data_IF_476279898086
#
_entry.id   IF_476279898086
#
_cell.length_a   1.000
_cell.length_b   1.000
_cell.length_c   1.000
_cell.angle_alpha   90.00
_cell.angle_beta   90.00
_cell.angle_gamma   90.00
#
_symmetry.space_group_name_H-M   'P 1'
#
loop_
_entity.id
_entity.type
_entity.pdbx_description
1 polymer ?
#
# COMPACT_ATOMS: atom_id res chain seq x y z
N UNK A 1 9.32 30.02 -40.88
CA UNK A 1 10.97 29.66 -40.90
C UNK A 1 11.16 28.44 -41.22
N UNK A 2 11.96 27.83 -42.21
CA UNK A 2 12.75 26.75 -42.37
C UNK A 2 14.16 27.18 -42.77
N UNK A 3 14.80 25.56 -42.40
CA UNK A 3 16.40 25.37 -42.11
C UNK A 3 16.85 25.73 -41.19
N UNK A 4 18.46 26.08 -41.14
CA UNK A 4 19.24 26.11 -39.63
C UNK A 4 18.67 27.53 -39.83
N UNK A 5 18.81 27.57 -38.00
CA UNK A 5 18.72 28.76 -37.72
C UNK A 5 20.07 29.40 -36.42
N UNK A 6 20.73 30.24 -36.62
CA UNK A 6 21.68 30.44 -35.82
C UNK A 6 21.55 31.94 -35.03
N UNK A 7 21.33 31.84 -33.81
CA UNK A 7 21.13 32.65 -32.75
C UNK A 7 22.29 33.51 -32.39
N UNK A 8 22.04 35.12 -32.43
CA UNK A 8 23.16 35.74 -32.13
C UNK A 8 23.52 35.64 -30.64
N UNK A 9 25.03 35.86 -30.65
CA UNK A 9 25.50 35.20 -29.37
C UNK A 9 25.21 35.99 -27.89
N UNK A 10 24.47 37.46 -28.39
CA UNK A 10 24.49 38.29 -27.81
C UNK A 10 22.57 37.79 -26.82
N UNK A 11 22.34 36.55 -27.57
CA UNK A 11 21.00 36.06 -26.54
C UNK A 11 21.20 35.52 -25.62
N UNK A 12 20.71 35.82 -24.02
CA UNK A 12 20.92 34.91 -22.97
C UNK A 12 19.21 34.13 -22.32
N UNK A 13 18.58 34.20 -23.09
CA UNK A 13 17.05 33.72 -22.48
C UNK A 13 16.21 33.37 -24.11
N UNK A 14 15.32 32.35 -23.87
CA UNK A 14 14.72 32.20 -25.56
C UNK A 14 13.06 32.31 -24.43
N UNK A 15 12.32 33.17 -25.19
CA UNK A 15 10.65 33.56 -24.42
C UNK A 15 10.27 32.33 -24.66
N UNK A 16 8.98 32.58 -24.42
CA UNK A 16 7.56 31.59 -24.35
C UNK A 16 7.23 31.42 -26.23
N UNK A 17 6.83 30.29 -26.33
CA UNK A 17 6.85 29.75 -27.66
C UNK A 17 7.73 30.20 -28.57
N UNK A 18 8.88 31.36 -28.80
CA UNK A 18 9.93 31.84 -29.69
C UNK A 18 9.65 31.10 -30.63
N UNK A 19 9.79 29.70 -30.37
CA UNK A 19 9.69 29.16 -32.09
C UNK A 19 9.01 27.84 -32.46
N UNK A 20 7.71 28.00 -31.47
CA UNK A 20 6.74 26.81 -31.75
C UNK A 20 5.95 26.55 -33.17
N UNK A 21 6.07 25.30 -33.38
CA UNK A 21 5.84 24.88 -34.77
C UNK A 21 6.49 25.46 -35.81
N UNK A 22 7.43 25.51 -35.66
CA UNK A 22 8.61 25.98 -36.94
C UNK A 22 9.37 24.86 -37.75
N UNK A 23 9.18 25.14 -39.24
CA UNK A 23 9.44 24.02 -39.55
C UNK A 23 11.52 23.76 -39.86
N UNK A 24 12.09 24.18 -39.02
CA UNK A 24 13.31 24.59 -38.77
C UNK A 24 14.22 23.36 -38.86
N UNK A 25 15.23 22.62 -39.03
CA UNK A 25 16.23 21.59 -38.52
C UNK A 25 16.96 21.52 -37.63
N UNK A 26 17.28 22.45 -37.60
CA UNK A 26 18.95 22.44 -36.74
C UNK A 26 18.80 24.23 -35.80
N UNK A 27 19.14 23.90 -34.28
CA UNK A 27 19.23 25.55 -33.78
C UNK A 27 20.67 25.19 -33.29
N UNK A 28 21.37 26.35 -33.41
CA UNK A 28 22.93 26.76 -32.99
C UNK A 28 21.98 27.68 -31.40
N UNK A 29 22.21 27.50 -30.87
CA UNK A 29 21.56 27.92 -29.27
C UNK A 29 22.69 28.48 -28.47
N UNK A 30 23.40 29.72 -28.82
CA UNK A 30 24.32 30.47 -27.74
C UNK A 30 24.69 29.64 -26.31
N UNK A 31 25.74 29.96 -26.12
CA UNK A 31 26.06 29.34 -24.40
C UNK A 31 25.75 29.79 -23.42
N UNK A 32 25.54 31.19 -23.55
CA UNK A 32 24.53 31.88 -22.43
C UNK A 32 23.65 32.13 -22.39
N UNK A 33 22.58 31.06 -23.39
CA UNK A 33 21.73 31.29 -22.94
C UNK A 33 21.06 30.33 -21.61
N UNK A 34 20.54 31.29 -20.56
CA UNK A 34 20.02 30.26 -19.07
C UNK A 34 18.96 30.17 -19.02
N UNK A 35 17.83 30.18 -19.98
CA UNK A 35 16.43 30.12 -19.82
C UNK A 35 15.75 29.54 -21.25
N UNK A 36 15.54 28.43 -21.30
CA UNK A 36 14.52 27.73 -22.38
C UNK A 36 13.02 27.95 -21.93
N UNK A 37 11.79 28.86 -22.56
CA UNK A 37 11.03 28.97 -21.78
C UNK A 37 9.73 28.22 -22.62
N UNK A 38 9.01 28.50 -21.86
CA UNK A 38 7.81 27.46 -21.71
C UNK A 38 7.42 27.10 -23.42
N UNK A 39 7.31 25.90 -24.04
CA UNK A 39 6.83 25.54 -25.15
C UNK A 39 7.65 26.46 -26.40
N UNK A 40 8.88 26.96 -26.00
CA UNK A 40 9.89 27.51 -27.09
C UNK A 40 9.88 26.98 -28.12
N UNK A 41 10.03 25.28 -28.08
CA UNK A 41 10.48 24.91 -29.67
C UNK A 41 9.37 23.41 -29.81
N UNK A 42 8.13 23.92 -29.28
CA UNK A 42 7.27 23.17 -28.88
C UNK A 42 6.87 22.67 -30.75
N UNK A 43 6.26 21.46 -31.06
CA UNK A 43 6.15 21.08 -32.32
C UNK A 43 7.01 21.48 -33.04
N UNK A 44 7.79 21.48 -33.33
CA UNK A 44 9.10 21.27 -34.33
C UNK A 44 9.47 20.15 -34.75
N UNK A 45 9.27 20.05 -35.53
CA UNK A 45 8.79 18.54 -35.97
C UNK A 45 9.95 18.15 -36.77
N UNK A 46 10.84 19.35 -37.47
CA UNK A 46 11.80 19.29 -38.56
C UNK A 46 12.92 19.29 -37.59
N UNK A 47 12.80 19.62 -36.13
CA UNK A 47 13.67 19.50 -35.37
C UNK A 47 14.66 18.86 -34.63
N UNK A 48 15.98 18.07 -35.15
CA UNK A 48 16.57 17.01 -35.05
C UNK A 48 17.91 17.03 -34.09
N UNK A 49 18.45 18.00 -34.42
CA UNK A 49 20.18 18.09 -33.46
C UNK A 49 19.72 19.20 -32.10
N UNK A 50 19.88 18.94 -31.31
CA UNK A 50 19.61 19.75 -30.23
C UNK A 50 21.26 19.67 -29.36
N UNK A 51 21.79 20.64 -29.31
CA UNK A 51 22.65 20.98 -28.35
C UNK A 51 22.26 22.13 -27.34
N UNK A 52 21.89 21.21 -26.07
CA UNK A 52 22.28 22.34 -24.81
C UNK A 52 23.09 23.47 -24.60
N UNK A 53 22.67 24.49 -24.20
CA UNK A 53 23.40 25.85 -23.77
C UNK A 53 24.45 25.59 -22.73
N UNK A 54 25.69 25.40 -22.64
CA UNK A 54 26.64 25.28 -21.40
C UNK A 54 26.07 25.98 -19.93
N UNK A 55 25.46 27.75 -20.45
CA UNK A 55 24.71 28.11 -19.02
C UNK A 55 23.51 28.07 -18.67
N UNK A 56 22.85 26.58 -19.39
CA UNK A 56 21.65 26.91 -18.84
C UNK A 56 20.74 26.18 -17.67
N UNK A 57 20.15 26.74 -17.08
CA UNK A 57 19.85 26.55 -15.56
C UNK A 57 18.09 25.96 -15.59
N UNK A 58 17.43 26.03 -16.68
CA UNK A 58 15.81 26.16 -16.56
C UNK A 58 15.41 25.73 -18.00
N UNK A 59 15.20 24.15 -18.06
CA UNK A 59 14.24 23.50 -19.32
C UNK A 59 12.61 24.02 -19.21
N UNK A 60 12.22 25.40 -19.60
CA UNK A 60 11.06 24.98 -19.51
C UNK A 60 9.60 24.02 -19.97
N UNK A 61 8.52 24.30 -19.02
CA UNK A 61 7.26 23.77 -19.59
C UNK A 61 7.35 23.01 -21.19
N UNK A 62 7.25 21.79 -21.48
CA UNK A 62 6.79 21.76 -23.21
C UNK A 62 7.57 22.27 -24.03
N UNK A 63 9.06 22.55 -23.92
CA UNK A 63 10.04 23.49 -24.06
C UNK A 63 10.32 22.89 -25.44
N UNK A 64 10.42 21.14 -25.68
CA UNK A 64 10.73 20.81 -26.92
C UNK A 64 9.90 19.43 -27.17
N UNK A 65 8.47 19.56 -25.92
CA UNK A 65 7.28 18.84 -26.57
C UNK A 65 7.09 18.52 -28.25
N UNK A 66 7.11 17.30 -28.41
CA UNK A 66 6.54 16.51 -30.09
C UNK A 66 7.74 16.90 -30.96
N UNK A 67 8.85 17.71 -30.30
CA UNK A 67 10.51 17.14 -31.39
C UNK A 67 10.78 16.39 -31.72
N UNK A 68 10.92 16.55 -33.50
CA UNK A 68 11.74 14.73 -33.78
C UNK A 68 13.30 15.11 -33.73
N UNK A 69 13.61 14.87 -31.90
CA UNK A 69 15.00 15.35 -31.58
C UNK A 69 15.34 13.51 -31.54
N UNK A 70 16.65 13.91 -32.36
CA UNK A 70 17.69 12.57 -32.75
C UNK A 70 18.97 11.97 -32.12
N UNK A 71 19.41 11.08 -31.49
CA UNK A 71 20.38 11.19 -30.50
C UNK A 71 20.69 10.92 -29.52
N UNK A 72 21.76 11.34 -29.03
CA UNK A 72 21.26 11.42 -27.81
C UNK A 72 21.30 12.96 -26.99
N UNK A 73 20.48 13.11 -25.92
CA UNK A 73 20.33 14.25 -25.11
C UNK A 73 21.23 14.38 -23.98
N UNK A 74 22.12 15.26 -23.76
CA UNK A 74 23.29 15.76 -22.72
C UNK A 74 22.58 16.77 -22.00
N UNK A 75 22.03 17.03 -20.88
CA UNK A 75 21.24 17.73 -19.82
C UNK A 75 22.79 18.29 -19.27
N UNK A 76 22.88 20.10 -19.63
CA UNK A 76 23.59 20.58 -19.55
C UNK A 76 24.14 20.75 -17.59
N UNK A 77 25.30 21.05 -17.12
CA UNK A 77 25.51 21.00 -16.08
C UNK A 77 24.85 21.75 -15.06
N UNK A 78 24.25 22.86 -15.67
CA UNK A 78 23.69 23.90 -14.63
C UNK A 78 22.19 23.42 -14.38
N UNK A 79 21.77 22.53 -15.28
CA UNK A 79 20.34 22.79 -15.29
C UNK A 79 19.73 22.02 -13.69
N UNK A 80 18.57 22.54 -12.83
CA UNK A 80 18.21 22.34 -11.66
C UNK A 80 16.67 21.68 -12.12
N UNK A 81 16.57 21.96 -12.94
CA UNK A 81 15.22 21.55 -13.15
C UNK A 81 14.68 21.09 -14.46
N UNK A 82 13.80 19.86 -15.01
CA UNK A 82 13.46 20.11 -16.06
C UNK A 82 11.91 19.66 -15.95
N UNK A 83 11.24 20.70 -17.14
CA UNK A 83 9.79 21.31 -16.60
C UNK A 83 9.11 19.87 -17.10
N UNK A 84 7.38 20.39 -17.21
CA UNK A 84 6.40 19.40 -17.18
C UNK A 84 6.23 19.40 -18.96
N UNK A 85 6.68 18.00 -19.28
CA UNK A 85 6.16 17.70 -20.86
C UNK A 85 7.81 18.26 -21.66
N UNK A 86 8.54 18.62 -20.80
CA UNK A 86 9.80 19.17 -21.68
C UNK A 86 10.44 18.52 -23.27
N UNK A 87 10.36 16.94 -22.97
CA UNK A 87 10.76 16.46 -24.25
C UNK A 87 9.95 15.36 -23.97
N UNK A 88 8.08 15.70 -23.93
CA UNK A 88 7.44 14.62 -24.76
C UNK A 88 7.20 14.35 -25.81
N UNK A 89 6.98 13.25 -26.22
CA UNK A 89 6.71 12.59 -27.40
C UNK A 89 8.14 12.55 -28.25
N UNK A 90 9.35 13.53 -27.68
CA UNK A 90 10.83 12.74 -28.93
C UNK A 90 11.02 11.71 -28.50
N UNK A 91 10.42 11.00 -29.59
CA UNK A 91 10.59 9.63 -30.05
C UNK A 91 11.72 9.35 -30.73
N UNK A 92 12.63 9.96 -31.31
CA UNK A 92 14.00 9.93 -32.01
C UNK A 92 15.45 9.69 -31.36
N UNK A 93 15.32 10.67 -29.89
CA UNK A 93 16.43 10.11 -29.16
C UNK A 93 16.29 8.73 -28.35
N UNK A 94 17.96 8.57 -28.46
CA UNK A 94 18.25 7.07 -28.27
C UNK A 94 19.33 7.14 -26.78
N UNK A 95 19.91 8.14 -26.84
CA UNK A 95 20.25 8.46 -25.08
C UNK A 95 19.70 9.40 -24.43
N UNK A 96 20.20 9.54 -22.95
CA UNK A 96 19.64 10.62 -22.04
C UNK A 96 20.78 10.31 -20.98
N UNK A 97 21.62 11.81 -20.92
CA UNK A 97 22.35 11.78 -19.95
C UNK A 97 21.87 12.68 -19.14
N UNK A 98 21.82 12.87 -17.44
CA UNK A 98 21.26 13.71 -16.60
C UNK A 98 22.50 13.63 -15.39
N UNK A 99 22.81 15.18 -15.12
CA UNK A 99 23.84 15.24 -14.48
C UNK A 99 23.29 15.67 -12.46
N UNK A 100 24.48 15.83 -12.01
CA UNK A 100 24.76 15.88 -10.63
C UNK A 100 23.68 17.11 -9.79
N UNK A 101 23.63 18.34 -10.95
CA UNK A 101 22.95 19.48 -10.38
C UNK A 101 21.59 19.07 -10.24
N UNK A 102 20.95 18.49 -10.94
CA UNK A 102 19.54 18.01 -11.32
C UNK A 102 18.45 17.77 -9.90
N UNK A 103 17.64 18.39 -9.84
CA UNK A 103 16.72 18.34 -8.78
C UNK A 103 15.17 17.75 -9.12
N UNK A 104 14.87 18.47 -10.41
CA UNK A 104 13.64 18.29 -10.29
C UNK A 104 13.69 17.64 -12.00
N UNK A 105 12.62 16.52 -12.14
CA UNK A 105 12.25 15.86 -13.32
C UNK A 105 10.48 16.49 -13.20
N UNK A 106 9.98 16.85 -14.42
CA UNK A 106 8.85 17.47 -14.40
C UNK A 106 7.98 16.39 -14.71
N UNK A 107 6.27 16.73 -14.40
CA UNK A 107 5.35 15.45 -15.21
C UNK A 107 5.34 15.45 -16.25
N UNK A 108 5.25 14.36 -16.80
CA UNK A 108 5.67 13.48 -18.56
C UNK A 108 6.89 14.42 -18.85
N UNK A 109 7.88 14.17 -18.68
CA UNK A 109 8.87 15.47 -18.99
C UNK A 109 9.72 14.48 -20.16
N UNK A 110 9.86 12.97 -20.31
CA UNK A 110 10.19 11.99 -21.20
C UNK A 110 9.27 11.24 -21.51
N UNK A 111 7.81 11.32 -20.82
CA UNK A 111 6.84 10.21 -21.89
C UNK A 111 6.86 10.21 -22.86
N UNK A 112 6.81 8.80 -23.65
CA UNK A 112 6.99 8.88 -24.96
C UNK A 112 8.12 8.88 -25.76
N UNK A 113 9.26 9.07 -25.35
CA UNK A 113 10.60 8.75 -25.62
C UNK A 113 11.23 7.89 -25.68
N UNK A 114 10.40 6.92 -27.33
CA UNK A 114 10.00 5.25 -26.91
C UNK A 114 11.84 4.65 -27.43
N UNK A 115 12.29 5.61 -27.76
CA UNK A 115 13.76 4.53 -28.67
C UNK A 115 14.64 5.03 -27.29
N UNK A 116 14.34 5.45 -26.52
CA UNK A 116 15.53 5.82 -25.48
C UNK A 116 15.74 4.42 -24.82
N UNK A 117 17.15 4.26 -25.32
CA UNK A 117 17.74 2.86 -25.70
C UNK A 117 19.19 2.84 -24.73
N UNK A 118 19.29 3.39 -23.48
CA UNK A 118 20.13 3.21 -22.72
C UNK A 118 20.09 2.83 -21.20
N UNK A 119 21.01 2.96 -20.06
CA UNK A 119 20.44 2.52 -18.85
C UNK A 119 20.38 4.45 -18.57
N UNK A 120 19.29 4.16 -17.80
CA UNK A 120 18.69 5.69 -16.68
C UNK A 120 19.36 5.82 -15.59
N UNK A 121 20.03 6.62 -15.46
CA UNK A 121 20.87 7.06 -14.32
C UNK A 121 20.44 8.10 -13.88
N UNK A 122 19.39 8.03 -12.64
CA UNK A 122 18.92 9.20 -12.09
C UNK A 122 20.09 9.45 -10.72
N UNK A 123 20.43 10.85 -11.10
CA UNK A 123 21.27 11.41 -9.76
C UNK A 123 20.93 11.48 -8.68
N UNK A 124 21.63 11.10 -7.63
CA UNK A 124 20.90 11.06 -6.32
C UNK A 124 20.50 12.78 -5.66
N UNK A 125 21.09 13.78 -6.75
CA UNK A 125 20.24 15.18 -5.97
C UNK A 125 18.87 15.13 -6.48
N UNK A 126 18.66 14.49 -7.02
CA UNK A 126 16.94 14.38 -7.84
C UNK A 126 15.85 14.27 -6.81
N UNK A 127 15.34 15.15 -6.36
CA UNK A 127 14.38 14.84 -5.20
C UNK A 127 12.81 14.54 -5.22
N UNK A 128 12.99 14.89 -6.62
CA UNK A 128 11.36 14.93 -6.95
C UNK A 128 11.18 14.33 -8.61
N UNK A 129 10.19 13.19 -8.82
CA UNK A 129 10.29 13.17 -10.30
C UNK A 129 8.49 12.64 -10.42
N UNK A 130 8.23 13.95 -11.33
CA UNK A 130 6.58 14.17 -11.45
C UNK A 130 5.93 12.86 -12.33
N UNK A 131 4.84 12.69 -12.25
CA UNK A 131 3.79 12.05 -12.81
C UNK A 131 3.93 11.60 -14.08
N UNK A 132 4.12 10.36 -14.52
CA UNK A 132 4.28 9.84 -15.97
C UNK A 132 5.67 10.17 -16.70
N UNK A 133 6.73 10.57 -15.95
CA UNK A 133 8.29 11.59 -16.49
C UNK A 133 8.49 10.68 -17.44
N UNK A 134 8.42 9.18 -17.15
CA UNK A 134 9.45 8.59 -18.20
C UNK A 134 8.25 7.13 -18.82
N UNK A 135 7.06 7.61 -18.48
CA UNK A 135 6.32 6.68 -19.57
C UNK A 135 6.18 6.22 -20.88
N UNK A 136 5.93 5.20 -21.18
CA UNK A 136 6.04 4.91 -22.44
C UNK A 136 7.73 5.37 -23.15
N UNK A 137 9.05 5.28 -21.96
CA UNK A 137 10.01 4.80 -22.21
C UNK A 137 10.34 3.51 -22.38
N UNK A 138 9.98 3.10 -23.87
CA UNK A 138 9.88 1.69 -23.73
C UNK A 138 11.34 0.56 -23.48
N UNK A 139 11.99 1.46 -24.16
CA UNK A 139 13.53 1.23 -24.52
C UNK A 139 14.61 1.41 -23.57
N UNK A 140 14.45 1.99 -22.37
CA UNK A 140 15.05 2.41 -21.69
C UNK A 140 15.45 1.00 -20.58
N UNK A 141 16.55 0.41 -20.65
CA UNK A 141 17.16 -0.69 -20.33
C UNK A 141 17.70 -0.46 -18.63
N UNK A 142 18.64 -1.70 -18.13
CA UNK A 142 19.93 -1.82 -17.31
C UNK A 142 18.38 -2.36 -16.16
N UNK A 143 19.82 -2.09 -15.23
CA UNK A 143 18.62 -1.76 -13.38
C UNK A 143 18.42 -0.16 -13.22
N UNK A 144 17.42 -0.25 -12.61
CA UNK A 144 16.42 1.47 -12.63
C UNK A 144 17.53 1.40 -11.17
N UNK A 145 17.65 2.56 -10.73
CA UNK A 145 18.66 3.07 -9.47
C UNK A 145 17.85 4.44 -9.10
N UNK A 146 16.48 3.84 -8.01
CA UNK A 146 16.17 5.47 -7.77
C UNK A 146 16.87 6.01 -6.32
N UNK A 147 16.48 7.43 -6.97
CA UNK A 147 17.64 8.58 -5.41
C UNK A 147 16.91 8.38 -4.16
N UNK A 148 17.44 8.03 -3.43
CA UNK A 148 17.54 7.84 -1.99
C UNK A 148 16.36 8.62 -1.11
N UNK A 149 16.64 10.13 -1.67
CA UNK A 149 15.70 10.91 -0.88
C UNK A 149 14.30 11.07 -1.60
N UNK A 150 14.04 9.83 -2.60
CA UNK A 150 12.64 10.61 -3.06
C UNK A 150 11.67 10.22 -2.26
N UNK A 151 10.28 10.77 -1.79
CA UNK A 151 9.24 11.29 -0.86
C UNK A 151 8.16 9.81 -1.53
N UNK A 152 8.28 10.08 -2.59
CA UNK A 152 7.15 9.09 -3.43
C UNK A 152 6.94 8.91 -4.91
N UNK A 153 6.77 7.74 -5.46
CA UNK A 153 6.47 7.39 -7.16
C UNK A 153 5.50 8.04 -7.44
N UNK A 154 6.09 9.19 -8.54
CA UNK A 154 4.32 9.23 -8.98
C UNK A 154 3.77 8.65 -9.86
N UNK A 155 2.03 8.93 -10.42
CA UNK A 155 1.46 7.84 -10.89
C UNK A 155 2.24 7.81 -12.14
N UNK A 156 2.09 6.70 -12.68
CA UNK A 156 2.84 6.40 -14.45
C UNK A 156 3.88 6.93 -14.40
N UNK A 157 5.13 7.29 -13.64
CA UNK A 157 5.98 7.76 -14.13
C UNK A 157 6.92 6.60 -14.50
N UNK A 158 7.20 5.20 -14.24
CA UNK A 158 7.50 4.51 -14.98
C UNK A 158 6.72 3.18 -16.33
N UNK A 159 5.46 3.67 -16.51
CA UNK A 159 4.95 3.06 -16.60
C UNK A 159 5.43 2.53 -18.50
N UNK A 160 4.60 1.53 -18.53
CA UNK A 160 5.30 0.54 -20.03
C UNK A 160 7.01 0.67 -20.04
N UNK A 161 7.71 1.11 -19.25
CA UNK A 161 9.03 1.27 -19.43
C UNK A 161 9.83 -0.73 -19.20
N UNK A 162 9.58 -1.60 -20.11
CA UNK A 162 9.46 -3.00 -20.38
C UNK A 162 10.80 -3.59 -20.02
N UNK A 163 11.64 -2.43 -21.18
CA UNK A 163 13.42 -3.16 -21.08
C UNK A 163 14.14 -2.93 -19.30
N UNK A 164 13.56 -2.21 -18.45
CA UNK A 164 14.35 -2.57 -17.32
C UNK A 164 14.31 -4.05 -16.27
N UNK A 165 15.72 -4.25 -16.03
CA UNK A 165 15.73 -5.66 -15.80
C UNK A 165 16.33 -5.28 -14.28
N UNK A 166 16.55 -6.71 -13.49
CA UNK A 166 17.17 -6.79 -12.24
C UNK A 166 16.31 -6.73 -11.39
N UNK A 167 16.77 -6.41 -9.84
CA UNK A 167 15.43 -6.09 -8.66
C UNK A 167 15.31 -4.60 -8.50
N UNK A 168 14.22 -4.11 -8.67
CA UNK A 168 13.59 -3.10 -8.36
C UNK A 168 13.72 -2.85 -6.63
N UNK A 169 14.34 -1.82 -6.68
CA UNK A 169 14.62 -1.34 -5.12
C UNK A 169 14.36 -0.11 -4.94
N UNK A 170 13.01 0.23 -3.95
CA UNK A 170 12.00 1.31 -4.00
C UNK A 170 13.01 1.47 -2.81
N UNK A 171 13.34 3.17 -2.65
CA UNK A 171 14.15 3.53 -1.68
C UNK A 171 13.00 4.05 -0.23
N UNK A 172 13.95 3.66 1.10
CA UNK A 172 13.40 3.55 2.49
C UNK A 172 12.46 5.46 2.62
N UNK A 173 12.75 5.83 2.16
CA UNK A 173 12.27 7.53 2.31
C UNK A 173 10.96 7.41 1.40
N UNK A 174 10.47 6.60 0.74
CA UNK A 174 8.84 6.41 -0.49
C UNK A 174 8.09 5.84 0.83
N UNK A 175 7.00 6.62 0.90
CA UNK A 175 5.74 6.41 1.59
C UNK A 175 4.75 5.50 0.75
N UNK A 176 4.84 5.81 -0.44
CA UNK A 176 3.76 5.60 -1.33
C UNK A 176 3.88 5.69 -2.76
N UNK A 177 3.34 4.62 -3.65
CA UNK A 177 3.91 4.35 -4.73
C UNK A 177 2.65 4.46 -5.51
N UNK A 178 2.80 5.51 -6.59
CA UNK A 178 1.06 6.17 -7.08
C UNK A 178 0.61 4.89 -8.38
N UNK A 179 -0.40 5.44 -8.79
CA UNK A 179 -1.37 4.39 -10.22
C UNK A 179 -0.45 4.56 -11.27
N UNK A 180 -0.41 2.97 -11.50
CA UNK A 180 0.10 1.76 -12.80
C UNK A 180 1.75 3.20 -12.77
N UNK A 181 2.28 3.18 -11.48
CA UNK A 181 3.75 3.87 -11.59
C UNK A 181 5.01 2.72 -12.27
N UNK A 182 4.52 1.29 -12.26
CA UNK A 182 5.81 0.16 -12.62
C UNK A 182 4.82 -0.70 -13.45
N UNK A 183 3.54 0.25 -13.67
CA UNK A 183 2.44 -1.33 -14.81
C UNK A 183 2.96 -1.21 -16.32
N UNK A 184 3.54 -2.78 -16.43
CA UNK A 184 3.74 -3.31 -18.01
C UNK A 184 5.80 -2.70 -17.49
N UNK A 185 6.29 -3.04 -16.46
CA UNK A 185 7.70 -2.95 -16.54
C UNK A 185 7.86 -4.57 -16.00
N UNK A 186 7.34 -5.24 -17.29
CA UNK A 186 7.73 -6.52 -17.84
C UNK A 186 9.23 -7.72 -17.21
N UNK A 187 10.22 -6.97 -17.51
CA UNK A 187 11.51 -7.76 -17.14
C UNK A 187 12.05 -7.30 -15.59
N UNK A 188 11.84 -6.16 -14.95
CA UNK A 188 12.25 -6.72 -13.42
C UNK A 188 12.11 -8.22 -12.83
N UNK A 189 12.97 -8.76 -12.11
CA UNK A 189 12.85 -10.27 -12.16
C UNK A 189 13.09 -9.97 -10.29
N UNK A 190 12.79 -9.21 -9.44
CA UNK A 190 12.81 -9.16 -8.02
C UNK A 190 12.55 -7.66 -7.72
N UNK A 191 11.47 -7.58 -6.42
CA UNK A 191 11.11 -6.28 -5.83
C UNK A 191 11.50 -6.39 -4.47
N UNK A 192 12.06 -5.11 -4.29
CA UNK A 192 12.28 -4.87 -2.64
C UNK A 192 11.31 -3.62 -2.27
N UNK A 193 10.68 -3.84 -1.46
CA UNK A 193 9.76 -2.66 -1.17
C UNK A 193 10.28 -1.71 0.49
N UNK A 194 9.82 -0.63 0.72
CA UNK A 194 10.60 0.17 1.83
C UNK A 194 9.97 -0.17 3.34
N UNK A 195 10.29 -0.60 4.20
CA UNK A 195 10.07 -0.71 5.28
C UNK A 195 8.55 0.75 6.20
N UNK A 196 8.51 1.69 5.10
CA UNK A 196 7.64 3.02 5.95
C UNK A 196 6.76 3.13 4.62
N UNK A 197 6.37 2.03 3.64
CA UNK A 197 5.54 2.26 2.93
C UNK A 197 3.94 2.31 3.33
N UNK A 198 3.57 3.18 3.36
CA UNK A 198 2.27 2.68 3.76
C UNK A 198 1.21 2.38 2.40
N UNK A 199 1.00 2.59 1.22
CA UNK A 199 -0.28 3.14 0.23
C UNK A 199 0.15 2.22 -0.46
N UNK A 200 0.12 1.46 -1.87
CA UNK A 200 0.30 0.57 -2.69
C UNK A 200 -1.37 1.00 -3.71
N UNK A 201 -0.79 2.32 -4.50
CA UNK A 201 -2.08 2.56 -5.36
C UNK A 201 -2.80 1.72 -6.44
N UNK A 202 -3.84 2.07 -7.63
CA UNK A 202 -4.20 1.39 -8.40
C UNK A 202 -3.09 0.88 -9.59
N UNK A 203 -3.15 -0.65 -9.66
CA UNK A 203 -2.41 -0.94 -10.84
C UNK A 203 -0.39 -0.53 -11.08
N UNK A 204 -0.60 -0.41 -9.58
CA UNK A 204 1.02 0.04 -9.27
C UNK A 204 2.54 -0.65 -9.84
N UNK A 205 2.21 -2.12 -9.70
CA UNK A 205 2.67 -3.01 -10.73
C UNK A 205 2.18 -4.11 -11.24
N UNK A 206 1.04 -3.74 -11.92
CA UNK A 206 0.26 -4.45 -12.66
C UNK A 206 1.03 -5.60 -13.75
N UNK A 207 0.72 -6.45 -14.24
CA UNK A 207 1.62 -7.01 -15.39
C UNK A 207 3.38 -6.97 -15.39
N UNK A 208 3.76 -6.58 -14.32
CA UNK A 208 5.33 -7.23 -14.20
C UNK A 208 5.04 -8.38 -13.62
N UNK A 209 5.34 -9.13 -14.84
CA UNK A 209 5.25 -10.54 -14.86
C UNK A 209 6.55 -11.49 -14.69
N UNK A 210 7.27 -11.06 -14.80
CA UNK A 210 9.13 -11.44 -14.48
C UNK A 210 9.23 -11.35 -12.94
N UNK A 211 8.81 -10.36 -12.14
CA UNK A 211 8.86 -10.53 -10.85
C UNK A 211 8.60 -11.72 -9.39
N UNK A 212 10.29 -12.31 -9.71
CA UNK A 212 9.83 -13.58 -8.88
C UNK A 212 10.40 -13.58 -7.15
N UNK A 213 10.32 -15.07 -6.45
CA UNK A 213 10.83 -14.78 -5.62
C UNK A 213 9.37 -14.58 -4.65
N UNK A 214 9.33 -14.30 -3.60
CA UNK A 214 8.69 -14.25 -2.10
C UNK A 214 8.55 -12.82 -2.47
N UNK A 215 7.10 -12.79 -2.75
CA UNK A 215 6.54 -10.65 -2.16
C UNK A 215 6.09 -10.53 -0.86
N UNK A 216 7.26 -9.91 -0.63
CA UNK A 216 7.17 -9.33 0.75
C UNK A 216 6.89 -8.36 1.16
N UNK A 217 5.23 -7.78 1.86
CA UNK A 217 4.44 -6.49 1.90
C UNK A 217 4.48 -6.47 3.73
N UNK A 218 5.67 -4.89 3.72
CA UNK A 218 6.00 -4.16 4.93
C UNK A 218 4.62 -3.94 5.82
N UNK A 219 4.84 -4.10 6.98
CA UNK A 219 3.37 -4.21 7.81
C UNK A 219 3.32 -2.59 7.91
N UNK A 220 3.68 -1.97 7.42
CA UNK A 220 3.43 -0.40 7.49
C UNK A 220 2.14 -0.46 6.51
N UNK A 221 2.09 -1.13 5.48
CA UNK A 221 1.35 -0.93 4.38
C UNK A 221 -0.20 -0.80 5.34
N UNK A 222 -1.41 0.13 4.64
CA UNK A 222 -2.35 -0.23 4.79
C UNK A 222 -3.74 0.09 4.34
N UNK A 223 -2.89 0.71 2.64
CA UNK A 223 -3.98 0.33 1.61
C UNK A 223 -3.05 -0.11 0.33
N UNK A 224 -3.93 -1.10 -0.50
CA UNK A 224 -3.52 -1.75 -1.68
C UNK A 224 -4.50 -1.44 -2.37
N UNK A 225 -4.33 -0.60 -3.63
CA UNK A 225 -5.11 -0.56 -4.96
C UNK A 225 -5.54 -1.50 -5.76
N UNK A 226 -6.88 -1.35 -6.16
CA UNK A 226 -7.26 -2.34 -7.21
C UNK A 226 -5.91 -2.58 -8.64
N UNK A 227 -5.79 -3.67 -8.51
CA UNK A 227 -5.20 -4.60 -9.84
C UNK A 227 -3.46 -4.13 -9.30
N UNK A 228 -3.33 -3.88 -8.39
CA UNK A 228 -1.97 -3.47 -7.54
C UNK A 228 -0.67 -4.13 -7.77
N UNK A 229 -1.08 -5.63 -8.02
CA UNK A 229 -0.19 -6.75 -8.63
C UNK A 229 -0.86 -7.91 -9.52
N UNK A 230 -1.92 -7.47 -10.46
CA UNK A 230 -2.59 -8.23 -11.31
C UNK A 230 -1.82 -8.73 -12.32
N UNK A 231 -1.70 -9.68 -12.74
CA UNK A 231 -1.14 -10.31 -13.50
C UNK A 231 0.55 -10.52 -13.13
N UNK A 232 0.93 -10.75 -11.98
CA UNK A 232 2.19 -10.88 -11.83
C UNK A 232 2.46 -12.33 -11.77
N UNK A 233 2.64 -12.66 -12.53
CA UNK A 233 2.67 -14.64 -12.62
C UNK A 233 4.28 -15.30 -12.34
N UNK A 234 5.26 -14.38 -12.53
CA UNK A 234 6.34 -15.02 -11.63
C UNK A 234 6.98 -14.67 -9.94
N UNK A 235 5.93 -14.26 -8.97
CA UNK A 235 6.15 -14.34 -7.90
C UNK A 235 5.84 -15.83 -7.31
N UNK A 236 6.82 -16.74 -6.14
CA UNK A 236 6.40 -17.60 -5.64
C UNK A 236 6.31 -17.61 -4.10
N UNK A 237 5.74 -18.63 -3.37
CA UNK A 237 5.87 -18.79 -1.71
C UNK A 237 4.59 -18.25 -1.55
N UNK A 238 4.29 -17.84 -0.21
CA UNK A 238 3.14 -18.02 -0.01
C UNK A 238 2.96 -15.92 0.14
N UNK A 239 1.80 -15.45 0.14
CA UNK A 239 1.87 -13.79 0.08
C UNK A 239 1.29 -13.57 1.82
N UNK A 240 1.59 -13.27 2.31
CA UNK A 240 1.40 -12.50 4.00
C UNK A 240 1.34 -10.75 3.73
N UNK A 241 0.05 -10.86 4.05
CA UNK A 241 -0.70 -9.77 3.53
C UNK A 241 -0.30 -8.79 5.41
N UNK A 242 -0.54 -7.23 5.59
CA UNK A 242 0.12 -7.45 6.89
C UNK A 242 -1.18 -7.36 7.60
N UNK A 243 -0.80 -6.64 9.23
CA UNK A 243 -1.90 -7.03 9.99
C UNK A 243 -2.58 -5.65 10.09
N UNK A 244 -1.60 -5.04 9.81
CA UNK A 244 -1.98 -3.14 9.59
C UNK A 244 -3.11 -2.61 8.00
N UNK A 245 -3.39 -3.86 7.57
CA UNK A 245 -4.05 -3.49 6.47
C UNK A 245 -5.09 -3.59 6.97
N UNK A 246 -5.64 -1.55 5.84
CA UNK A 246 -7.43 -1.67 6.71
C UNK A 246 -8.48 -1.84 4.74
N UNK A 247 -7.58 -1.44 3.78
CA UNK A 247 -7.96 -2.46 2.83
C UNK A 247 -7.36 -2.98 1.61
N UNK A 248 -8.43 -3.37 0.87
CA UNK A 248 -8.06 -4.19 -0.42
C UNK A 248 -8.29 -3.53 -1.57
N UNK A 249 -8.33 -3.35 -2.37
CA UNK A 249 -8.61 -3.15 -3.58
C UNK A 249 -9.32 -4.53 -5.03
N UNK A 250 -10.20 -4.12 -5.88
CA UNK A 250 -10.57 -5.25 -6.46
C UNK A 250 -9.15 -5.70 -7.33
N UNK A 251 -9.65 -7.47 -7.53
CA UNK A 251 -8.73 -8.09 -8.37
C UNK A 251 -6.92 -7.54 -8.20
N UNK A 252 -6.51 -6.91 -7.02
CA UNK A 252 -5.34 -6.71 -6.35
C UNK A 252 -4.02 -7.82 -6.66
N UNK A 253 -4.72 -9.03 -6.69
CA UNK A 253 -3.84 -10.50 -6.80
C UNK A 253 -4.38 -10.71 -7.77
N UNK A 254 -5.17 -10.73 -8.59
CA UNK A 254 -5.92 -11.57 -9.37
C UNK A 254 -4.84 -12.04 -10.61
N UNK A 255 -4.66 -13.26 -11.58
CA UNK A 255 -4.13 -13.84 -12.15
C UNK A 255 -2.49 -13.82 -12.10
N UNK A 256 -2.49 -13.95 -10.60
CA UNK A 256 -1.17 -14.50 -10.44
C UNK A 256 -1.04 -16.00 -10.42
N UNK A 257 0.11 -16.72 -10.63
CA UNK A 257 -0.28 -18.10 -11.19
C UNK A 257 0.16 -18.88 -9.80
N UNK A 258 0.77 -18.22 -8.69
CA UNK A 258 0.73 -18.90 -7.53
C UNK A 258 0.15 -19.68 -6.76
N UNK A 259 0.42 -20.95 -6.52
CA UNK A 259 -0.63 -22.43 -6.54
C UNK A 259 0.04 -21.88 -4.39
N UNK A 260 0.38 -21.33 -3.90
CA UNK A 260 0.46 -21.39 -2.24
C UNK A 260 -0.68 -20.03 -1.92
N UNK A 261 -0.18 -19.78 -0.42
CA UNK A 261 -1.49 -19.03 0.30
C UNK A 261 -1.44 -17.93 0.11
N UNK A 262 -2.43 -17.35 -0.14
CA UNK A 262 -2.53 -16.10 0.44
C UNK A 262 -3.11 -15.79 1.84
N UNK A 263 -2.34 -14.95 2.84
CA UNK A 263 -2.78 -15.00 4.02
C UNK A 263 -2.69 -13.25 4.82
N UNK A 264 -3.94 -13.28 5.04
CA UNK A 264 -4.32 -12.34 5.54
C UNK A 264 -4.22 -11.89 6.88
N UNK A 265 -3.51 -11.17 7.24
CA UNK A 265 -3.12 -10.80 8.56
C UNK A 265 -4.13 -9.75 9.42
N UNK A 266 -5.15 -9.38 8.68
CA UNK A 266 -6.49 -8.19 8.97
C UNK A 266 -7.46 -9.16 8.54
N UNK A 267 -8.67 -8.11 8.78
CA UNK A 267 -9.71 -7.91 7.87
C UNK A 267 -10.01 -6.61 7.29
N UNK A 268 -9.59 -6.70 6.03
CA UNK A 268 -9.67 -5.52 5.47
C UNK A 268 -11.19 -4.88 4.90
N UNK A 269 -11.54 -3.83 4.63
CA UNK A 269 -12.71 -3.50 3.84
C UNK A 269 -11.74 -3.99 1.79
N UNK A 270 -12.94 -4.22 1.17
CA UNK A 270 -12.66 -5.12 0.12
C UNK A 270 -12.22 -6.38 -0.32
N UNK A 271 -11.60 -7.08 1.15
CA UNK A 271 -11.22 -8.26 1.22
C UNK A 271 -11.78 -9.21 0.20
N UNK A 272 -12.76 -9.72 0.20
CA UNK A 272 -13.33 -10.98 -1.04
C UNK A 272 -13.25 -10.54 -2.52
N UNK A 273 -12.67 -9.27 -2.57
CA UNK A 273 -12.31 -8.43 -3.93
C UNK A 273 -11.31 -8.81 -4.37
N UNK A 274 -9.98 -8.66 -3.73
CA UNK A 274 -8.88 -8.44 -3.97
C UNK A 274 -8.19 -9.61 -4.52
N UNK A 275 -8.66 -10.95 -4.39
CA UNK A 275 -7.80 -11.86 -4.57
C UNK A 275 -8.88 -13.10 -6.01
N UNK A 276 -9.82 -12.35 -6.61
CA UNK A 276 -10.73 -12.66 -7.59
C UNK A 276 -9.72 -13.48 -8.86
N UNK A 277 -10.36 -14.47 -9.28
CA UNK A 277 -9.28 -15.11 -10.13
C UNK A 277 -7.88 -15.93 -9.66
N UNK A 278 -7.42 -15.04 -8.37
CA UNK A 278 -6.30 -15.78 -7.42
C UNK A 278 -6.60 -17.56 -7.36
N UNK A 279 -5.03 -17.94 -7.76
CA UNK A 279 -5.46 -19.70 -7.18
C UNK A 279 -4.73 -19.59 -6.19
N UNK A 280 -4.47 -18.87 -5.43
CA UNK A 280 -3.78 -19.06 -4.04
C UNK A 280 -5.23 -19.65 -3.02
N UNK A 281 -4.80 -20.46 -2.37
CA UNK A 281 -5.71 -20.87 -1.05
C UNK A 281 -5.50 -19.47 -0.40
N UNK A 282 -7.10 -19.29 0.30
CA UNK A 282 -7.30 -17.94 1.50
C UNK A 282 -7.28 -18.17 2.56
N UNK A 283 -6.10 -17.63 3.30
CA UNK A 283 -6.04 -18.20 4.83
C UNK A 283 -6.19 -16.76 5.44
N UNK A 284 -7.08 -16.67 7.04
CA UNK A 284 -6.63 -15.68 7.78
C UNK A 284 -5.82 -15.74 8.67
N UNK A 285 -5.59 -15.08 9.58
CA UNK A 285 -4.43 -15.53 11.06
C UNK A 285 -4.26 -14.05 11.71
N UNK A 286 -5.44 -14.43 12.27
CA UNK A 286 -5.66 -13.06 13.47
C UNK A 286 -5.06 -13.04 14.57
N UNK A 287 -4.96 -11.63 15.30
CA UNK A 287 -4.34 -11.63 16.27
C UNK A 287 -5.33 -10.46 17.07
N UNK A 288 -4.84 -10.31 18.42
CA UNK A 288 -5.15 -8.79 18.89
C UNK A 288 -4.68 -7.38 18.47
N UNK A 289 -3.83 -7.15 17.43
CA UNK A 289 -3.11 -6.75 16.52
C UNK A 289 -3.88 -6.14 15.60
N UNK A 290 -4.64 -7.45 15.00
CA UNK A 290 -4.93 -7.09 13.59
C UNK A 290 -6.08 -6.31 13.35
N UNK A 291 -6.11 -5.26 12.55
CA UNK A 291 -7.03 -4.17 11.75
C UNK A 291 -8.09 -5.29 11.31
N UNK A 292 -9.21 -4.92 11.62
CA UNK A 292 -10.82 -5.36 11.26
C UNK A 292 -11.66 -4.23 10.86
N UNK A 293 -12.28 -4.37 9.63
CA UNK A 293 -13.27 -3.50 9.26
C UNK A 293 -14.59 -3.92 9.29
N UNK A 294 -15.57 -3.53 9.48
CA UNK A 294 -16.98 -3.53 9.75
C UNK A 294 -18.00 -4.23 8.75
N UNK A 295 -17.02 -3.99 7.23
CA UNK A 295 -17.89 -4.61 5.82
C UNK A 295 -17.13 -5.92 5.75
N UNK A 296 -16.06 -6.29 6.35
CA UNK A 296 -15.09 -7.48 5.77
C UNK A 296 -16.25 -8.57 5.93
N UNK A 297 -15.95 -9.44 4.60
CA UNK A 297 -16.62 -11.16 4.33
C UNK A 297 -15.95 -11.51 3.33
N UNK A 298 -15.86 -12.76 3.85
CA UNK A 298 -14.95 -13.49 2.94
C UNK A 298 -15.33 -15.15 3.31
N UNK A 299 -15.08 -15.96 1.84
CA UNK A 299 -15.17 -17.66 2.19
C UNK A 299 -13.43 -17.63 2.12
N UNK A 300 -13.26 -18.28 3.25
CA UNK A 300 -11.85 -18.99 3.02
C UNK A 300 -11.52 -20.32 3.35
N UNK A 301 -10.46 -20.79 3.01
CA UNK A 301 -9.95 -22.25 2.79
C UNK A 301 -10.03 -22.54 4.56
N UNK A 302 -9.19 -21.53 5.55
CA UNK A 302 -8.69 -21.68 6.72
C UNK A 302 -8.47 -20.20 7.51
N UNK A 303 -8.97 -20.32 9.01
CA UNK A 303 -8.40 -19.03 9.53
C UNK A 303 -8.05 -19.40 11.15
N UNK A 304 -7.08 -18.20 11.49
CA UNK A 304 -6.96 -18.80 13.38
C UNK A 304 -6.94 -17.37 13.79
N UNK A 305 -7.41 -17.38 15.40
CA UNK A 305 -7.27 -15.73 15.96
C UNK A 305 -6.14 -16.64 17.07
N UNK A 306 -4.92 -16.03 17.23
CA UNK A 306 -3.96 -16.48 18.36
C UNK A 306 -4.09 -15.41 19.30
N UNK A 307 -4.12 -15.53 20.56
CA UNK A 307 -4.17 -14.84 21.71
C UNK A 307 -3.20 -14.94 22.68
N UNK A 308 -2.43 -13.99 23.04
CA UNK A 308 -1.62 -13.97 24.44
C UNK A 308 -2.49 -13.76 25.68
N UNK A 309 -3.08 -14.88 26.75
CA UNK A 309 -3.39 -14.53 27.68
C UNK A 309 -2.44 -14.27 29.07
N UNK A 310 -2.41 -13.36 30.28
CA UNK A 310 -1.58 -12.72 31.01
C UNK A 310 -2.68 -13.71 32.46
N UNK A 311 -4.03 -13.73 32.58
CA UNK A 311 -4.66 -13.89 33.32
C UNK A 311 -5.78 -15.60 32.83
N UNK A 312 -6.40 -15.98 34.06
CA UNK A 312 -6.56 -17.12 33.68
C UNK A 312 -7.92 -17.20 33.30
N UNK A 313 -8.67 -16.11 33.05
CA UNK A 313 -10.07 -15.84 32.38
C UNK A 313 -9.96 -14.48 31.75
N UNK A 314 -10.49 -14.51 30.64
CA UNK A 314 -10.56 -13.48 29.12
C UNK A 314 -11.95 -13.73 28.39
N UNK A 315 -12.20 -12.73 27.70
CA UNK A 315 -13.50 -12.61 27.12
C UNK A 315 -12.89 -12.98 25.68
N UNK A 316 -13.73 -13.44 24.61
CA UNK A 316 -13.47 -13.72 23.27
C UNK A 316 -14.92 -13.66 22.12
N UNK A 317 -14.36 -12.87 21.05
CA UNK A 317 -15.36 -12.79 20.11
C UNK A 317 -14.88 -13.07 18.76
N UNK A 318 -15.44 -14.28 17.97
CA UNK A 318 -14.96 -14.90 15.98
C UNK A 318 -15.65 -14.42 15.52
N UNK A 319 -14.68 -14.14 14.32
CA UNK A 319 -15.81 -13.47 13.34
C UNK A 319 -16.11 -14.93 12.48
N UNK A 320 -15.78 -15.88 13.01
CA UNK A 320 -15.82 -17.14 11.95
C UNK A 320 -16.66 -18.55 13.17
N UNK A 321 -17.19 -19.66 12.67
CA UNK A 321 -17.70 -20.75 13.48
C UNK A 321 -16.40 -21.51 13.80
N UNK A 322 -16.38 -21.92 14.75
CA UNK A 322 -15.35 -23.28 14.92
C UNK A 322 -16.36 -24.32 15.91
N UNK A 323 -15.31 -25.32 15.75
CA UNK A 323 -14.97 -26.29 16.59
C UNK A 323 -14.67 -26.47 17.46
N UNK A 324 -14.76 -26.83 19.00
CA UNK A 324 -13.94 -26.69 20.25
C UNK A 324 -13.75 -28.44 20.27
N UNK A 325 -11.96 -28.32 20.18
CA UNK A 325 -11.12 -29.73 20.11
C UNK A 325 -11.48 -30.16 21.62
N UNK A 326 -11.34 -31.56 21.67
CA UNK A 326 -11.92 -31.89 23.18
C UNK A 326 -10.60 -32.15 23.64
N UNK A 327 -9.32 -31.50 22.89
CA UNK A 327 -7.79 -31.76 23.93
C UNK A 327 -7.87 -30.09 23.98
N UNK A 328 -8.33 -28.98 23.39
CA UNK A 328 -8.36 -27.69 23.78
C UNK A 328 -7.35 -27.78 25.12
N UNK A 329 -6.22 -26.21 25.07
CA UNK A 329 -5.97 -26.01 26.36
C UNK A 329 -6.68 -25.20 27.71
N UNK A 330 -8.23 -25.17 27.20
CA UNK A 330 -8.67 -23.80 27.53
C UNK A 330 -10.23 -24.32 27.24
N UNK A 331 -11.25 -23.88 28.08
CA UNK A 331 -12.12 -23.88 28.43
C UNK A 331 -13.40 -22.78 27.99
N UNK A 332 -14.75 -22.53 27.39
CA UNK A 332 -14.78 -21.75 26.37
C UNK A 332 -16.70 -22.00 26.91
N UNK A 333 -17.18 -20.33 27.88
CA UNK A 333 -18.33 -20.77 28.32
C UNK A 333 -18.96 -19.38 27.75
N UNK A 334 -20.64 -19.93 27.66
CA UNK A 334 -21.31 -18.68 27.66
C UNK A 334 -21.77 -18.04 29.44
N UNK A 335 -22.44 -16.73 29.43
CA UNK A 335 -22.94 -16.38 30.87
C UNK A 335 -24.54 -16.72 30.72
N UNK A 336 -24.80 -17.49 31.26
CA UNK A 336 -26.23 -17.69 31.95
C UNK A 336 -26.83 -16.52 32.43
N UNK A 337 -26.09 -16.47 33.67
CA UNK A 337 -26.62 -15.69 34.54
C UNK A 337 -26.13 -14.69 35.41
N UNK A 338 -26.09 -13.47 35.81
CA UNK A 338 -25.49 -12.08 36.53
C UNK A 338 -26.67 -12.01 37.45
N UNK A 339 -25.68 -12.09 38.84
CA UNK A 339 -26.71 -11.47 39.74
C UNK A 339 -25.40 -9.73 40.45
N UNK A 340 -25.68 -9.63 41.88
CA UNK A 340 -24.91 -8.56 41.93
C UNK A 340 -23.55 -9.24 42.49
N UNK A 341 -24.04 -10.76 43.11
CA UNK A 341 -23.05 -11.49 43.44
C UNK A 341 -22.35 -12.81 42.70
N UNK A 342 -22.81 -13.34 41.93
CA UNK A 342 -22.89 -14.24 41.06
C UNK A 342 -22.72 -14.10 39.72
N UNK A 343 -22.05 -15.09 39.46
CA UNK A 343 -21.83 -14.76 37.48
C UNK A 343 -22.17 -16.78 37.09
N UNK A 344 -23.08 -16.78 36.85
CA UNK A 344 -23.26 -18.11 36.48
C UNK A 344 -22.87 -18.35 34.64
N UNK A 345 -21.94 -19.71 34.56
CA UNK A 345 -21.53 -19.99 33.08
C UNK A 345 -21.85 -21.35 32.89
N UNK A 346 -22.16 -21.09 31.87
CA UNK A 346 -22.50 -22.46 30.85
C UNK A 346 -21.43 -22.79 30.10
N UNK A 347 -20.88 -23.89 30.02
CA UNK A 347 -19.54 -24.40 29.45
C UNK A 347 -20.15 -24.74 27.96
N UNK A 348 -19.49 -24.67 27.21
CA UNK A 348 -19.46 -24.76 25.37
C UNK A 348 -19.02 -26.07 25.22
N UNK A 349 -19.72 -26.95 24.50
CA UNK A 349 -19.24 -28.26 24.52
C UNK A 349 -18.66 -28.43 22.98
N UNK A 350 -19.34 -27.45 22.20
CA UNK A 350 -19.83 -28.35 20.49
C UNK A 350 -19.14 -26.89 19.64
N UNK A 351 -19.53 -26.01 19.56
CA UNK A 351 -19.56 -25.01 18.29
C UNK A 351 -19.87 -23.48 18.91
N UNK A 352 -19.09 -22.86 18.27
CA UNK A 352 -18.74 -21.42 18.64
C UNK A 352 -19.29 -20.76 17.65
N UNK A 353 -20.25 -19.95 17.78
CA UNK A 353 -20.64 -19.12 16.20
C UNK A 353 -20.49 -18.14 15.77
N UNK A 354 -20.05 -16.98 15.05
CA UNK A 354 -19.39 -15.64 14.87
C UNK A 354 -20.52 -15.16 15.42
N UNK A 355 -19.96 -14.00 15.77
CA UNK A 355 -20.31 -12.51 16.64
C UNK A 355 -20.76 -12.95 18.00
N UNK A 356 -20.59 -14.02 18.36
CA UNK A 356 -21.70 -14.44 19.88
C UNK A 356 -20.38 -14.31 20.78
N UNK A 357 -20.83 -13.68 21.84
CA UNK A 357 -19.30 -12.85 22.85
C UNK A 357 -19.21 -14.46 23.61
N UNK A 358 -18.36 -14.92 24.45
CA UNK A 358 -17.86 -15.82 25.21
C UNK A 358 -16.97 -15.30 25.89
N UNK A 359 -16.72 -16.46 27.32
CA UNK A 359 -15.90 -16.32 28.38
C UNK A 359 -14.67 -17.11 28.06
N UNK A 360 -13.81 -16.92 28.29
CA UNK A 360 -12.77 -17.82 28.07
C UNK A 360 -12.15 -18.43 29.33
N UNK A 361 -11.90 -19.09 29.82
CA UNK A 361 -10.74 -19.89 31.07
C UNK A 361 -9.50 -20.68 30.46
N UNK A 362 -8.37 -20.16 30.74
CA UNK A 362 -7.47 -20.78 30.50
C UNK A 362 -7.02 -22.52 31.41
N UNK A 363 -7.15 -23.15 30.74
CA UNK A 363 -6.83 -24.40 32.21
C UNK A 363 -5.46 -25.13 31.72
N UNK A 364 -4.47 -24.88 31.36
CA UNK A 364 -2.75 -24.99 31.54
C UNK A 364 -1.98 -23.95 32.02
N UNK A 365 -0.47 -24.04 31.36
CA UNK A 365 0.26 -22.90 31.99
C UNK A 365 0.36 -22.60 30.91
N UNK A 366 0.43 -22.83 29.42
CA UNK A 366 -0.05 -21.93 28.26
C UNK A 366 -0.42 -21.07 28.00
N UNK A 367 0.48 -19.78 27.87
CA UNK A 367 -0.51 -18.37 28.06
C UNK A 367 -0.61 -18.19 26.66
N UNK A 368 -0.08 -18.99 25.33
CA UNK A 368 -0.82 -18.33 24.24
C UNK A 368 -1.47 -19.10 23.65
N UNK A 369 -3.07 -19.08 23.03
CA UNK A 369 -4.25 -19.83 22.89
C UNK A 369 -4.58 -19.60 21.60
N UNK A 370 -4.88 -20.61 20.33
CA UNK A 370 -5.07 -20.49 19.10
C UNK A 370 -6.31 -21.06 19.14
N UNK A 371 -6.78 -20.25 19.00
CA UNK A 371 -8.69 -20.90 18.22
C UNK A 371 -8.70 -21.26 16.23
N UNK A 372 -8.77 -22.21 15.87
CA UNK A 372 -8.25 -22.13 14.63
C UNK A 372 -9.75 -23.55 14.51
N UNK A 373 -10.35 -23.32 13.13
CA UNK A 373 -11.18 -24.25 12.51
C UNK A 373 -10.05 -25.02 12.03
N UNK A 374 -10.95 -26.59 11.68
CA UNK A 374 -10.06 -27.58 10.62
C UNK A 374 -10.46 -27.86 9.78
N UNK A 375 -11.77 -26.74 9.14
CA UNK A 375 -12.18 -26.31 7.85
C UNK A 375 -11.86 -25.53 7.25
N UNK A 376 -12.81 -25.23 5.86
CA UNK A 376 -13.12 -23.59 5.62
C UNK A 376 -13.98 -23.12 6.14
N UNK A 377 -14.01 -21.36 6.26
CA UNK A 377 -15.14 -20.92 7.25
C UNK A 377 -15.28 -19.58 6.14
N UNK A 378 -16.39 -19.38 6.39
CA UNK A 378 -16.82 -18.04 6.31
C UNK A 378 -16.91 -16.52 7.44
N UNK A 379 -16.25 -15.74 7.39
CA UNK A 379 -16.21 -14.47 7.52
C UNK A 379 -17.49 -13.89 8.03
N UNK A 380 -18.03 -13.35 9.34
CA UNK A 380 -19.25 -13.23 9.31
C UNK A 380 -18.86 -11.96 10.58
N UNK A 381 -18.83 -10.41 10.50
CA UNK A 381 -18.88 -9.26 10.88
C UNK A 381 -20.37 -9.25 11.41
N UNK A 382 -21.11 -9.25 11.81
CA UNK A 382 -22.57 -9.19 12.41
C UNK A 382 -22.42 -9.72 13.85
N UNK A 383 -22.56 -8.85 15.18
CA UNK A 383 -22.52 -9.11 16.11
C UNK A 383 -23.79 -9.91 16.40
N UNK A 384 -23.83 -10.71 17.49
CA UNK A 384 -24.93 -11.68 17.70
C UNK A 384 -24.91 -10.90 19.50
N UNK A 385 -25.44 -10.07 20.18
CA UNK A 385 -25.58 -9.89 21.79
C UNK A 385 -26.39 -10.94 22.07
N UNK A 386 -25.93 -11.63 23.17
CA UNK A 386 -27.40 -12.92 24.50
C UNK A 386 -27.38 -11.87 25.30
N UNK A 387 -28.80 -12.04 25.28
CA UNK A 387 -29.24 -11.54 27.01
C UNK A 387 -29.35 -12.13 28.18
N UNK A 388 -28.76 -11.43 28.92
CA UNK A 388 -28.26 -11.81 30.59
C UNK A 388 -28.84 -11.54 31.59
N UNK A 389 -30.35 -11.69 31.35
CA UNK A 389 -30.99 -11.22 32.63
C UNK A 389 -31.65 -9.60 32.24
N UNK A 390 -31.18 -8.15 32.74
CA UNK A 390 -31.10 -6.82 32.11
C UNK A 390 -30.35 -6.37 31.26
N UNK A 391 -29.30 -7.51 31.06
CA UNK A 391 -27.96 -6.92 30.86
C UNK A 391 -27.68 -7.60 28.74
N UNK A 392 -26.87 -7.17 28.33
CA UNK A 392 -26.36 -7.68 27.04
C UNK A 392 -24.68 -8.09 27.23
N UNK A 393 -24.49 -9.56 26.91
CA UNK A 393 -23.34 -10.13 26.52
C UNK A 393 -23.04 -9.99 25.13
N UNK A 394 -22.20 -8.61 25.14
CA UNK A 394 -21.82 -8.03 23.70
C UNK A 394 -20.16 -8.33 22.52
N UNK A 395 -19.89 -8.27 21.89
CA UNK A 395 -18.59 -8.13 21.67
C UNK A 395 -18.56 -7.16 20.59
N UNK A 396 -17.24 -7.21 20.30
CA UNK A 396 -16.34 -6.19 19.30
C UNK A 396 -15.40 -6.68 18.54
N UNK A 397 -15.28 -6.53 17.20
CA UNK A 397 -13.68 -6.90 16.71
C UNK A 397 -12.77 -6.06 16.24
N UNK A 398 -13.19 -4.45 16.88
CA UNK A 398 -12.26 -3.71 17.00
C UNK A 398 -12.10 -2.70 18.57
N UNK A 399 -11.50 -2.02 18.97
CA UNK A 399 -10.95 -1.22 20.07
C UNK A 399 -12.38 -0.79 20.31
N UNK A 400 -13.21 -0.58 21.20
CA UNK A 400 -14.66 0.25 21.69
C UNK A 400 -14.40 0.86 22.93
N UNK A 401 -15.17 2.03 23.17
CA UNK A 401 -15.03 2.13 24.58
C UNK A 401 -16.48 1.74 25.09
N UNK A 402 -16.53 1.66 25.77
CA UNK A 402 -17.07 1.15 26.88
C UNK A 402 -17.99 2.09 28.11
N UNK A 403 -18.94 2.95 27.96
CA UNK A 403 -19.85 3.70 28.58
C UNK A 403 -20.30 3.20 29.99
N UNK A 404 -20.83 2.28 29.67
CA UNK A 404 -21.26 1.99 30.99
C UNK A 404 -21.24 0.08 31.29
N UNK A 405 -22.17 -0.65 32.33
CA UNK A 405 -21.94 -1.85 32.32
C UNK A 405 -20.42 -2.76 32.91
N UNK A 406 -20.43 -3.43 32.51
CA UNK A 406 -19.08 -4.57 33.15
C UNK A 406 -18.37 -4.80 31.81
N UNK A 407 -17.21 -4.55 32.30
CA UNK A 407 -15.69 -5.34 31.38
C UNK A 407 -15.03 -6.25 32.22
N UNK A 408 -14.15 -7.32 31.82
CA UNK A 408 -14.12 -8.62 32.14
C UNK A 408 -12.44 -8.21 32.51
N UNK A 409 -11.86 -7.99 32.96
CA UNK A 409 -10.24 -7.82 33.69
C UNK A 409 -9.79 -8.23 34.67
N UNK A 410 -8.57 -9.04 35.06
CA UNK A 410 -7.78 -9.39 36.29
C UNK A 410 -8.73 -10.31 37.08
N UNK A 411 -9.46 -11.22 36.29
CA UNK A 411 -10.21 -12.76 36.46
C UNK A 411 -11.68 -12.25 37.16
N UNK A 412 -11.77 -10.76 36.99
CA UNK A 412 -13.18 -10.25 37.65
C UNK A 412 -13.63 -9.57 36.32
N UNK A 413 -15.20 -9.35 36.55
CA UNK A 413 -16.38 -8.02 36.26
C UNK A 413 -16.21 -7.02 36.73
N UNK A 414 -15.62 -6.25 35.88
CA UNK A 414 -15.50 -4.21 36.65
C UNK A 414 -16.22 -3.37 36.15
N UNK A 415 -17.04 -3.21 37.35
CA UNK A 415 -18.40 -2.04 36.94
C UNK A 415 -17.83 -0.78 36.16
N UNK A 416 -17.84 -0.35 34.96
CA UNK A 416 -16.98 0.76 34.52
C UNK A 416 -17.52 2.04 34.90
N UNK A 417 -18.52 2.29 35.53
CA UNK A 417 -19.06 3.12 36.55
C UNK A 417 -18.13 3.70 37.04
N UNK A 418 -17.54 2.86 38.24
CA UNK A 418 -16.68 2.59 39.38
C UNK A 418 -15.79 2.50 39.03
N UNK A 419 -15.24 2.06 38.12
CA UNK A 419 -13.60 2.32 37.39
C UNK A 419 -13.56 3.77 37.18
N UNK A 420 -14.37 4.61 36.96
CA UNK A 420 -13.93 5.81 36.17
C UNK A 420 -13.97 6.54 37.65
N UNK A 421 -14.89 6.48 38.59
CA UNK A 421 -15.48 7.11 39.80
C UNK A 421 -14.13 7.13 41.14
N UNK A 422 -13.48 6.05 40.61
CA UNK A 422 -11.98 5.55 41.33
C UNK A 422 -10.59 5.89 40.62
N UNK A 423 -11.01 6.52 39.36
CA UNK A 423 -9.79 6.83 38.43
C UNK A 423 -10.22 7.99 37.45
N UNK A 424 -10.84 9.29 38.10
CA UNK A 424 -11.65 10.32 37.37
C UNK A 424 -10.70 10.73 36.37
N UNK A 425 -9.02 10.51 36.31
CA UNK A 425 -7.85 10.91 35.04
C UNK A 425 -8.15 10.05 33.97
N UNK A 426 -9.05 8.81 34.03
CA UNK A 426 -9.45 7.62 32.74
C UNK A 426 -10.02 8.06 31.96
N UNK A 427 -9.74 8.38 30.95
CA UNK A 427 -10.25 9.48 29.99
C UNK A 427 -11.53 8.39 29.03
N UNK A 428 -11.22 7.06 28.86
CA UNK A 428 -11.95 5.96 28.76
C UNK A 428 -12.01 4.43 29.01
N UNK A 429 -12.64 3.91 29.23
CA UNK A 429 -12.50 2.62 29.37
C UNK A 429 -12.68 1.56 28.11
N UNK A 430 -11.79 1.21 27.29
CA UNK A 430 -11.59 0.33 26.44
C UNK A 430 -11.72 -0.81 26.16
N UNK A 431 -12.55 -1.86 25.38
CA UNK A 431 -12.73 -3.15 25.51
C UNK A 431 -11.21 -3.08 24.30
N UNK A 432 -10.61 -4.22 23.90
CA UNK A 432 -9.48 -4.50 22.79
C UNK A 432 -10.31 -5.15 21.96
N UNK A 433 -10.00 -5.28 20.41
CA UNK A 433 -10.46 -5.95 19.34
C UNK A 433 -10.62 -7.44 19.73
N UNK A 434 -11.78 -8.31 19.15
CA UNK A 434 -11.67 -9.84 19.88
C UNK A 434 -12.10 -10.01 21.11
N UNK A 435 -12.98 -9.01 21.83
CA UNK A 435 -13.26 -9.03 23.04
C UNK A 435 -14.67 -8.99 23.58
N UNK A 436 -15.54 -8.97 24.59
CA UNK A 436 -16.62 -8.64 25.00
C UNK A 436 -16.80 -8.43 26.60
N UNK A 437 -17.79 -7.68 26.45
CA UNK A 437 -18.56 -7.17 27.69
C UNK A 437 -19.58 -6.85 28.23
N UNK A 438 -20.20 -6.73 28.92
CA UNK A 438 -21.71 -6.63 29.43
C UNK A 438 -22.17 -5.11 29.58
N UNK A 439 -23.32 -5.16 28.45
CA UNK A 439 -24.09 -3.48 28.56
C UNK A 439 -25.27 -3.90 29.46
N UNK A 440 -25.36 -2.67 30.05
CA UNK A 440 -26.69 -2.76 30.65
C UNK A 440 -26.36 -1.99 32.57
N UNK A 441 -27.25 -1.75 32.97
CA UNK A 441 -26.66 -1.41 34.61
C UNK A 441 -27.39 -2.95 35.80
N UNK A 442 -26.87 -3.23 36.26
CA UNK A 442 -27.07 -3.76 37.67
C UNK A 442 -26.84 -3.03 38.60
N UNK A 443 -27.71 -2.92 39.97
CA UNK A 443 -27.41 -2.22 40.75
C UNK A 443 -25.84 -2.66 41.82
N UNK A 444 -25.00 -1.63 41.52
CA UNK A 444 -23.82 -1.35 41.96
C UNK A 444 -22.94 -2.12 42.95
N UNK A 445 -22.69 -4.24 42.77
CA UNK A 445 -21.77 -4.73 42.87
C UNK A 445 -20.45 -5.07 41.93
N UNK A 446 -19.27 -5.79 42.01
CA UNK A 446 -18.34 -6.37 41.04
C UNK A 446 -18.36 -7.78 41.61
N UNK A 447 -19.18 -8.80 40.77
CA UNK A 447 -18.85 -10.20 41.46
C UNK A 447 -17.62 -10.61 41.01
N UNK A 448 -17.07 -11.38 41.60
CA UNK A 448 -15.85 -12.45 40.75
C UNK A 448 -16.14 -13.42 39.84
N UNK A 449 -15.37 -14.05 39.32
CA UNK A 449 -15.61 -15.06 38.85
C UNK A 449 -15.19 -16.67 39.54
#
# INVERSE_FOLDING_TARGET
INGKIGLPMSVTSIGAYAFAKTACTDFSLPDRVTEIGEGAFESCYEFQNLRLPRDLKKIGNRAFNDCLLSGGLDIAYNVTEIGDSAFYGCTGLDKLSLTSSLQRIGAYAFSGCKYLNCELAIPSSVTEIGDGAFQNCIYLNGNLILPANLKKIGSKTFENCKFFTGTLVIPNSVTEIGQDAFSDCSRFTGLSLPNNLRKIEFGAFARCINLTGRLSIPETVKEIGSYAFYNCTGFTGDFVLPSALESIGTDAFANTQNKNRLVFQSLPKGMQNGYHDCKMRRYVNLSDASYVSDDAYAYLDGASYVRTMTNTWGSLVLPYDMLLPSDAPYSVFTIEKMTNDEVVLKRCTFILNPGVAYIVRRDGEEKTLTFSPDRSVEIRMKMQPTDVGNLKFSGTYQAKEVTDGYILAQDRFWNVAKLKAAAPETQAVMVGPFRSWLEGTTANTSPSL
#
